data_IF_951931214587
#
_entry.id   IF_951931214587
#
_cell.length_a   1.000
_cell.length_b   1.000
_cell.length_c   1.000
_cell.angle_alpha   90.00
_cell.angle_beta   90.00
_cell.angle_gamma   90.00
#
_symmetry.space_group_name_H-M   'P 1'
#
loop_
_entity.id
_entity.type
_entity.pdbx_description
1 polymer ?
#
# COMPACT_ATOMS: atom_id res chain seq x y z
N UNK A 1 5.16 -0.33 8.81
CA UNK A 1 4.50 -1.54 8.41
C UNK A 1 4.97 -2.57 9.41
N UNK A 2 4.71 -3.88 10.14
CA UNK A 2 5.03 -4.45 11.29
C UNK A 2 4.99 -5.73 10.39
N UNK A 3 4.89 -5.92 9.01
CA UNK A 3 4.99 -7.13 7.79
C UNK A 3 5.72 -6.08 6.80
N UNK A 4 6.66 -6.69 6.49
CA UNK A 4 7.46 -6.27 4.86
C UNK A 4 6.62 -7.23 3.77
N UNK A 5 5.83 -6.45 2.68
CA UNK A 5 5.40 -7.15 2.10
C UNK A 5 5.98 -7.51 0.46
N UNK A 6 6.56 -9.04 0.28
CA UNK A 6 6.44 -9.51 -0.55
C UNK A 6 6.79 -8.73 -1.98
N UNK A 7 8.07 -8.71 -2.74
CA UNK A 7 8.11 -7.95 -3.97
C UNK A 7 8.12 -6.63 -4.12
N UNK A 8 6.96 -5.80 -3.03
CA UNK A 8 6.62 -4.59 -3.13
C UNK A 8 7.82 -3.27 -3.52
N UNK A 9 8.92 -4.07 -2.83
CA UNK A 9 9.95 -2.93 -3.28
C UNK A 9 11.04 -3.20 -4.56
N UNK A 10 10.47 -4.43 -5.06
CA UNK A 10 10.91 -4.85 -6.35
C UNK A 10 10.19 -3.86 -7.68
N UNK A 11 8.79 -4.62 -7.27
CA UNK A 11 7.89 -3.67 -8.25
C UNK A 11 7.50 -2.33 -8.50
N UNK A 12 7.73 -1.82 -6.74
CA UNK A 12 7.46 -0.41 -6.20
C UNK A 12 5.84 0.35 -6.59
N UNK A 13 5.05 -0.78 -6.90
CA UNK A 13 3.40 -0.73 -7.63
C UNK A 13 2.59 -1.25 -6.87
N UNK A 14 2.01 -1.01 -6.64
CA UNK A 14 0.31 -1.98 -5.68
C UNK A 14 -0.67 -1.23 -6.38
N UNK A 15 -1.92 -2.49 -5.95
CA UNK A 15 -3.33 -1.65 -5.70
C UNK A 15 -3.73 -1.90 -4.49
N UNK A 16 -4.67 -1.23 -4.14
CA UNK A 16 -5.25 -1.12 -2.98
C UNK A 16 -6.81 -0.92 -3.00
N UNK A 17 -7.84 -1.34 -2.21
CA UNK A 17 -9.18 -1.01 -2.36
C UNK A 17 -9.67 -0.80 -0.93
N UNK A 18 -10.47 0.82 -1.08
CA UNK A 18 -11.12 1.60 0.14
C UNK A 18 -12.38 0.99 0.00
N UNK A 19 -13.18 0.57 1.40
CA UNK A 19 -14.52 0.74 1.00
C UNK A 19 -15.57 2.08 1.21
N UNK A 20 -14.44 2.76 1.96
CA UNK A 20 -15.38 4.32 2.32
C UNK A 20 -14.57 5.33 1.89
N UNK A 21 -14.28 5.14 1.03
CA UNK A 21 -13.21 6.48 -0.02
C UNK A 21 -12.00 6.89 0.88
N UNK A 22 -11.70 6.31 1.59
CA UNK A 22 -10.61 6.78 2.69
C UNK A 22 -9.53 5.70 3.40
N UNK A 23 -8.86 6.25 3.41
CA UNK A 23 -7.18 5.19 4.12
C UNK A 23 -7.32 4.92 5.61
N UNK A 24 -8.37 5.07 5.94
CA UNK A 24 -8.77 5.06 7.52
C UNK A 24 -8.08 3.69 7.79
N UNK A 25 -8.32 2.80 7.60
CA UNK A 25 -7.85 1.62 7.76
C UNK A 25 -6.92 0.43 7.63
N UNK A 26 -6.51 -0.76 7.97
CA UNK A 26 -6.12 -1.57 7.95
C UNK A 26 -6.65 -2.99 6.48
N UNK A 27 -6.58 -2.07 5.43
CA UNK A 27 -6.47 -2.69 4.36
C UNK A 27 -5.75 -3.34 3.50
N UNK A 28 -5.72 -4.68 2.44
CA UNK A 28 -5.08 -5.56 1.87
C UNK A 28 -4.58 -4.33 0.40
N UNK A 29 -3.47 -4.67 0.09
CA UNK A 29 -2.83 -4.03 -1.21
C UNK A 29 -2.21 -5.68 -1.73
N UNK A 30 -2.29 -5.04 -3.12
CA UNK A 30 -1.83 -6.08 -4.02
C UNK A 30 -0.69 -5.84 -4.98
N UNK A 31 0.46 -5.93 -4.61
CA UNK A 31 1.62 -5.84 -5.88
C UNK A 31 1.40 -6.02 -7.02
N UNK A 32 1.63 -5.07 -7.71
CA UNK A 32 1.44 -5.04 -9.38
C UNK A 32 2.37 -5.75 -9.93
N UNK A 33 2.88 -6.90 -10.27
CA UNK A 33 3.52 -7.46 -11.32
C UNK A 33 3.90 -7.16 -12.45
N UNK A 34 4.94 -7.50 -13.09
CA UNK A 34 4.50 -7.50 -14.68
C UNK A 34 4.13 -8.06 -15.52
N UNK A 35 3.07 -9.71 -14.97
CA UNK A 35 2.35 -10.25 -14.89
C UNK A 35 0.81 -9.90 -15.34
N UNK A 36 -0.03 -10.89 -15.89
CA UNK A 36 -1.32 -10.74 -15.80
C UNK A 36 -2.10 -11.41 -14.27
N UNK A 37 -0.99 -11.49 -13.73
CA UNK A 37 -1.44 -12.60 -12.65
C UNK A 37 -1.44 -11.54 -11.10
N UNK A 38 -1.90 -11.69 -10.08
CA UNK A 38 -1.68 -11.07 -9.19
C UNK A 38 -0.16 -11.14 -8.11
N UNK A 39 -0.03 -10.26 -7.63
CA UNK A 39 1.25 -10.41 -7.07
C UNK A 39 0.85 -10.50 -5.32
N UNK A 40 1.92 -11.11 -4.68
CA UNK A 40 1.49 -10.93 -3.29
C UNK A 40 0.70 -9.65 -2.62
N UNK A 41 -0.23 -10.19 -1.54
CA UNK A 41 -1.09 -9.64 -1.26
C UNK A 41 -0.99 -9.77 0.55
N UNK A 42 -0.72 -7.77 0.84
CA UNK A 42 -0.26 -7.66 2.18
C UNK A 42 -1.39 -6.62 2.98
N UNK A 43 -1.48 -6.99 4.38
CA UNK A 43 -2.39 -5.90 5.20
C UNK A 43 -0.98 -4.33 5.23
N UNK A 44 -1.80 -3.61 5.02
CA UNK A 44 -1.36 -2.08 5.35
C UNK A 44 -1.47 -1.83 6.95
N UNK A 45 -0.62 -0.56 7.74
CA UNK A 45 -0.53 -0.63 8.26
C UNK A 45 -1.41 0.64 8.56
N UNK A 46 -1.91 0.97 9.71
CA UNK A 46 -2.77 2.70 9.75
C UNK A 46 -2.54 4.07 9.03
N UNK A 47 -2.53 4.29 8.08
CA UNK A 47 -2.51 5.51 7.45
C UNK A 47 -2.40 6.72 8.39
N UNK A 48 -0.89 7.64 8.51
CA UNK A 48 -1.59 8.57 9.05
C UNK A 48 -1.41 9.65 8.43
N UNK A 49 -2.05 11.13 9.19
CA UNK A 49 -1.78 11.99 8.08
C UNK A 49 -0.64 13.10 8.10
N UNK A 50 -0.50 12.55 6.85
CA UNK A 50 1.19 13.67 6.03
C UNK A 50 0.81 15.16 6.60
N UNK A 51 1.74 15.45 7.17
CA UNK A 51 1.91 16.90 7.66
C UNK A 51 3.21 17.31 6.25
N UNK A 52 2.50 18.21 5.57
CA UNK A 52 3.43 18.68 5.05
C UNK A 52 4.62 19.90 5.49
N UNK A 53 5.91 19.39 5.34
CA UNK A 53 6.64 20.46 6.10
C UNK A 53 6.84 21.79 5.37
N UNK A 54 6.33 22.92 5.41
CA UNK A 54 6.69 23.72 5.02
C UNK A 54 8.33 23.86 4.89
N UNK A 55 8.21 24.48 3.33
CA UNK A 55 9.60 24.37 2.58
C UNK A 55 10.56 26.26 3.56
N UNK A 56 11.28 25.80 4.17
CA UNK A 56 12.15 26.23 4.46
C UNK A 56 13.00 27.38 3.28
#
# INVERSE_FOLDING_TARGET
>A
MPNRCPQLGFYESFSYSTSTGQLCNTDIITVLNRSSVAGASCGLGKFVAYKLKEKE
#
